data_IF_355086477021
#
_entry.id   IF_355086477021
#
_cell.length_a   1.000
_cell.length_b   1.000
_cell.length_c   1.000
_cell.angle_alpha   90.00
_cell.angle_beta   90.00
_cell.angle_gamma   90.00
#
_symmetry.space_group_name_H-M   'P 1'
#
loop_
_entity.id
_entity.type
_entity.pdbx_description
1 polymer ?
#
# COMPACT_ATOMS: atom_id res chain seq x y z
N UNK A 1 -15.38 26.71 3.13
CA UNK A 1 -14.79 26.09 1.65
C UNK A 1 -15.47 26.29 0.33
N UNK A 2 -14.54 26.20 -0.33
CA UNK A 2 -15.31 26.04 -1.50
C UNK A 2 -16.16 24.62 -2.16
N UNK A 3 -17.35 24.54 -2.53
CA UNK A 3 -18.22 23.54 -2.61
C UNK A 3 -17.35 22.08 -3.78
N UNK A 4 -16.54 22.91 -4.49
CA UNK A 4 -15.84 22.13 -5.32
C UNK A 4 -14.30 21.48 -5.17
N UNK A 5 -14.63 20.24 -5.27
CA UNK A 5 -13.20 19.29 -4.53
C UNK A 5 -12.16 19.87 -5.38
N UNK A 6 -11.93 20.14 -6.46
CA UNK A 6 -10.49 20.55 -7.48
C UNK A 6 -9.90 21.47 -6.29
N UNK A 7 -11.17 22.87 -6.49
CA UNK A 7 -10.39 23.32 -5.13
C UNK A 7 -10.10 23.71 -3.64
N UNK A 8 -10.50 22.45 -3.25
CA UNK A 8 -9.99 21.72 -2.29
C UNK A 8 -8.43 20.67 -2.01
N UNK A 9 -8.13 20.99 -3.17
CA UNK A 9 -7.58 19.55 -3.16
C UNK A 9 -5.68 20.42 -3.13
N UNK A 10 -5.12 20.09 -1.74
CA UNK A 10 -3.95 20.47 -1.27
C UNK A 10 -2.87 19.66 -2.23
N UNK A 11 -2.73 18.28 -2.38
CA UNK A 11 -1.81 17.58 -3.61
C UNK A 11 -2.59 16.48 -3.50
N UNK A 12 -2.20 16.67 -5.31
CA UNK A 12 -2.59 15.23 -6.07
C UNK A 12 -1.55 14.75 -7.06
N UNK A 13 -1.09 13.44 -7.36
CA UNK A 13 -1.55 12.13 -5.86
C UNK A 13 -1.01 12.37 -4.59
N UNK A 14 -1.84 11.94 -3.63
CA UNK A 14 -0.90 12.23 -2.40
C UNK A 14 0.12 10.28 -1.45
N UNK A 15 -1.31 9.48 -1.98
CA UNK A 15 -0.49 8.40 -1.66
C UNK A 15 -1.25 7.32 -2.68
N UNK A 16 -0.87 6.12 -2.62
CA UNK A 16 -1.33 4.62 -3.14
C UNK A 16 -2.03 4.11 -2.30
N UNK A 17 -3.11 3.50 -2.13
CA UNK A 17 -3.76 2.79 -0.95
C UNK A 17 -3.87 1.46 -1.17
N UNK A 18 -3.37 0.83 -0.34
CA UNK A 18 -3.44 -0.61 -0.44
C UNK A 18 -4.44 -1.15 0.62
N UNK A 19 -5.21 -2.75 0.92
CA UNK A 19 -5.52 -3.25 1.61
C UNK A 19 -5.37 -4.39 2.17
N UNK A 20 -5.31 -4.96 2.78
CA UNK A 20 -4.96 -6.21 3.75
C UNK A 20 -5.92 -6.48 4.41
N UNK A 21 -5.79 -7.48 4.98
CA UNK A 21 -6.95 -8.06 6.43
C UNK A 21 -8.47 -8.69 5.40
N UNK A 22 -9.29 -8.38 6.24
CA UNK A 22 -10.55 -8.97 5.90
C UNK A 22 -11.38 -8.11 5.00
N UNK A 23 -11.36 -7.00 4.70
CA UNK A 23 -12.06 -5.93 3.89
C UNK A 23 -11.90 -6.62 2.31
N UNK A 24 -10.61 -6.71 1.89
CA UNK A 24 -10.48 -6.80 0.87
C UNK A 24 -11.08 -8.46 -0.18
N UNK A 25 -10.90 -9.49 1.44
CA UNK A 25 -11.43 -11.15 1.23
C UNK A 25 -12.64 -10.86 1.22
N UNK A 26 -13.54 -10.14 2.45
CA UNK A 26 -14.89 -10.08 2.50
C UNK A 26 -15.94 -9.44 1.42
N UNK A 27 -15.14 -8.34 0.45
CA UNK A 27 -15.34 -7.84 -0.69
C UNK A 27 -15.96 -8.81 -1.93
N UNK A 28 -14.88 -9.44 -1.99
CA UNK A 28 -14.73 -10.27 -3.01
C UNK A 28 -15.95 -11.63 -2.89
N UNK A 29 -16.04 -11.76 -1.81
CA UNK A 29 -16.40 -13.42 -1.59
C UNK A 29 -17.55 -13.91 -1.40
N UNK A 30 -18.21 -13.15 -1.82
CA UNK A 30 -19.60 -12.93 -2.07
C UNK A 30 -19.94 -12.95 -3.54
N UNK A 31 -19.04 -12.95 -4.56
CA UNK A 31 -18.59 -12.38 -6.13
C UNK A 31 -17.86 -13.71 -6.87
N UNK A 32 -17.44 -15.04 -6.02
CA UNK A 32 -16.67 -15.38 -6.41
C UNK A 32 -15.68 -15.27 -7.46
N UNK A 33 -14.95 -14.51 -6.54
CA UNK A 33 -13.99 -13.27 -7.43
C UNK A 33 -12.96 -13.00 -6.20
N UNK A 34 -11.58 -13.34 -6.85
CA UNK A 34 -9.94 -13.10 -6.51
C UNK A 34 -10.05 -11.82 -5.21
N UNK A 35 -9.36 -11.41 -4.70
CA UNK A 35 -9.26 -12.41 -3.36
C UNK A 35 -10.15 -12.89 -2.33
N UNK A 36 -10.46 -14.16 -1.63
CA UNK A 36 -11.00 -14.38 -0.67
C UNK A 36 -10.07 -15.08 0.41
N UNK A 37 -8.86 -14.40 0.31
CA UNK A 37 -8.10 -15.07 1.36
C UNK A 37 -6.95 -14.12 1.57
N UNK A 38 -6.24 -13.65 2.62
CA UNK A 38 -4.99 -13.07 2.57
C UNK A 38 -3.88 -13.30 2.20
N UNK A 39 -4.19 -14.58 1.20
CA UNK A 39 -2.67 -14.89 0.61
C UNK A 39 -2.61 -14.56 -0.50
N UNK A 40 -4.07 -14.67 -1.38
CA UNK A 40 -4.31 -13.39 -2.65
C UNK A 40 -4.78 -12.46 -2.64
N UNK A 41 -4.49 -11.48 -1.63
CA UNK A 41 -4.46 -10.60 -1.40
C UNK A 41 -3.22 -9.71 -1.35
N UNK A 42 -2.31 -10.68 -0.92
CA UNK A 42 -0.80 -10.40 -0.83
C UNK A 42 -0.26 -10.69 -2.27
N UNK A 43 -0.61 -11.84 -2.76
CA UNK A 43 0.01 -11.97 -4.39
C UNK A 43 -0.59 -11.25 -5.36
N UNK A 44 -1.74 -10.79 -5.31
CA UNK A 44 -2.43 -9.65 -6.16
C UNK A 44 -1.40 -8.16 -6.07
N UNK A 45 -1.24 -7.60 -4.97
CA UNK A 45 0.03 -6.97 -4.64
C UNK A 45 1.04 -6.91 -5.23
N UNK A 46 1.65 -8.15 -4.73
CA UNK A 46 2.94 -8.69 -5.24
C UNK A 46 3.10 -8.84 -6.94
N UNK A 47 2.56 -9.26 -7.55
CA UNK A 47 1.75 -9.47 -8.73
C UNK A 47 1.89 -8.24 -9.58
N UNK A 48 0.99 -7.10 -9.16
CA UNK A 48 0.77 -5.61 -9.99
C UNK A 48 2.39 -4.86 -9.56
N UNK A 49 2.99 -5.08 -8.28
CA UNK A 49 4.02 -4.23 -7.92
C UNK A 49 4.95 -5.03 -9.15
N UNK A 50 5.36 -5.87 -9.12
CA UNK A 50 6.57 -6.70 -9.95
C UNK A 50 5.87 -6.13 -11.48
N UNK A 51 4.94 -6.70 -11.56
CA UNK A 51 4.42 -6.07 -13.26
C UNK A 51 4.80 -4.36 -13.51
N UNK A 52 3.95 -3.43 -12.44
CA UNK A 52 4.62 -2.19 -12.72
C UNK A 52 6.27 -1.85 -12.59
N UNK A 53 6.84 -2.61 -12.17
CA UNK A 53 8.77 -2.44 -12.02
C UNK A 53 9.11 -2.57 -13.33
N UNK A 54 8.75 -3.76 -13.73
CA UNK A 54 9.22 -4.34 -15.01
C UNK A 54 8.60 -2.88 -16.15
N UNK A 55 7.22 -2.71 -16.50
CA UNK A 55 6.97 -1.27 -17.18
C UNK A 55 7.61 -0.89 -16.95
N UNK A 56 8.36 -0.14 -15.53
CA UNK A 56 8.83 0.92 -15.57
C UNK A 56 10.42 0.93 -16.49
N UNK A 57 11.48 -0.37 -15.85
CA UNK A 57 12.11 -0.80 -16.37
C UNK A 57 12.40 -0.50 -18.46
N UNK A 58 11.32 -1.27 -18.65
CA UNK A 58 11.02 -1.42 -20.24
C UNK A 58 11.21 0.48 -20.68
N UNK A 59 10.36 1.38 -19.95
CA UNK A 59 9.85 2.50 -20.29
C UNK A 59 11.01 3.54 -20.00
N UNK A 60 12.06 3.24 -19.05
CA UNK A 60 13.39 3.72 -18.87
C UNK A 60 14.52 3.38 -19.81
N UNK A 61 14.95 2.03 -20.14
CA UNK A 61 15.16 1.98 -21.10
C UNK A 61 14.35 2.19 -22.14
N UNK A 62 13.37 2.87 -23.11
CA UNK A 62 13.23 3.02 -23.78
C UNK A 62 13.64 4.41 -24.14
N UNK A 63 13.57 5.25 -22.88
CA UNK A 63 13.45 6.86 -22.63
C UNK A 63 15.43 6.99 -23.09
N UNK A 64 16.19 5.90 -22.66
CA UNK A 64 17.30 5.96 -22.36
C UNK A 64 18.18 5.94 -24.10
N UNK A 65 16.99 5.11 -24.63
CA UNK A 65 17.93 4.63 -26.05
C UNK A 65 17.17 5.12 -27.45
N UNK A 66 16.14 5.76 -26.52
CA UNK A 66 15.91 6.37 -27.78
C UNK A 66 16.68 7.76 -28.64
N UNK A 67 16.08 7.13 -30.12
CA UNK A 67 17.13 8.01 -31.06
C UNK A 67 18.56 7.95 -31.14
N UNK A 68 18.85 6.53 -30.66
CA UNK A 68 20.22 5.87 -30.54
C UNK A 68 20.02 4.80 -31.25
N UNK A 69 20.90 4.28 -32.01
CA UNK A 69 20.59 2.76 -33.46
C UNK A 69 20.41 1.34 -32.59
N UNK A 70 20.27 1.92 -31.07
CA UNK A 70 19.78 0.81 -30.32
C UNK A 70 18.89 1.10 -29.71
N UNK A 71 17.87 2.07 -30.31
CA UNK A 71 16.42 2.23 -30.08
C UNK A 71 15.29 0.85 -29.67
N UNK A 72 14.87 0.55 -28.45
CA UNK A 72 13.89 0.03 -28.17
C UNK A 72 12.77 0.56 -28.59
N UNK A 73 11.78 -0.85 -28.24
CA UNK A 73 9.81 -0.16 -28.81
C UNK A 73 9.65 0.21 -27.29
N UNK A 74 8.96 0.92 -27.65
CA UNK A 74 8.34 2.06 -26.13
C UNK A 74 6.92 0.68 -25.71
N UNK A 75 7.38 0.53 -24.50
CA UNK A 75 6.19 -0.32 -23.86
C UNK A 75 4.75 0.17 -24.50
N UNK A 76 3.73 -0.88 -24.16
CA UNK A 76 2.39 -0.56 -24.26
C UNK A 76 1.80 -0.11 -23.03
N UNK A 77 0.82 1.78 -23.88
CA UNK A 77 0.36 2.17 -22.33
C UNK A 77 -0.38 0.94 -21.37
N UNK A 78 -0.57 1.24 -20.09
CA UNK A 78 -1.20 0.26 -19.11
C UNK A 78 -1.60 1.06 -18.15
N UNK A 79 -2.78 1.53 -17.98
CA UNK A 79 -2.91 2.62 -16.56
C UNK A 79 -2.98 1.91 -15.53
N UNK A 80 -2.82 0.51 -15.17
CA UNK A 80 -2.61 0.23 -13.96
C UNK A 80 -0.90 0.23 -13.66
N UNK A 81 -0.06 -0.32 -14.40
CA UNK A 81 1.23 0.09 -14.09
C UNK A 81 1.81 1.59 -14.28
N UNK A 82 0.80 2.54 -15.23
CA UNK A 82 1.12 3.91 -14.63
C UNK A 82 0.41 4.64 -13.61
N UNK A 83 -0.23 4.64 -13.08
CA UNK A 83 -0.72 4.58 -11.79
C UNK A 83 0.00 4.45 -10.56
N UNK A 84 0.92 3.29 -11.06
CA UNK A 84 1.79 2.59 -9.45
C UNK A 84 3.64 3.25 -10.09
N UNK A 85 3.56 3.83 -10.98
CA UNK A 85 4.98 3.85 -11.55
C UNK A 85 5.72 5.41 -10.19
N UNK A 86 4.98 5.72 -9.79
CA UNK A 86 4.96 6.93 -8.62
C UNK A 86 6.00 6.68 -7.43
N UNK A 87 5.42 5.05 -7.39
CA UNK A 87 5.78 4.84 -6.04
C UNK A 87 7.23 3.94 -5.99
N UNK A 88 7.54 3.94 -7.28
CA UNK A 88 9.27 3.74 -7.67
C UNK A 88 10.51 5.18 -7.62
N UNK A 89 9.40 6.07 -7.91
CA UNK A 89 10.65 7.25 -8.42
C UNK A 89 11.17 7.94 -6.94
N UNK A 90 12.98 7.53 -7.11
CA UNK A 90 14.34 7.14 -5.96
C UNK A 90 14.03 9.14 -5.06
N UNK A 91 13.69 10.29 -5.73
CA UNK A 91 13.68 11.39 -5.52
C UNK A 91 12.69 11.73 -4.27
N UNK A 92 11.64 11.41 -5.20
CA UNK A 92 9.78 11.66 -4.51
C UNK A 92 8.99 10.56 -4.46
N UNK A 93 9.19 9.50 -3.68
CA UNK A 93 8.27 8.56 -3.42
C UNK A 93 6.62 8.73 -3.63
N UNK A 94 6.23 8.65 -3.89
CA UNK A 94 4.65 8.48 -3.63
C UNK A 94 4.55 7.16 -2.55
N UNK A 95 3.65 7.97 -1.02
CA UNK A 95 3.56 7.19 -0.01
C UNK A 95 2.44 5.96 -0.32
N UNK A 96 2.87 4.86 -0.08
CA UNK A 96 2.23 3.35 0.09
C UNK A 96 1.79 3.35 1.66
N UNK A 97 0.34 3.41 1.11
CA UNK A 97 -0.79 3.75 2.34
C UNK A 97 -1.49 2.07 2.31
N UNK A 98 -0.73 1.16 3.59
CA UNK A 98 -1.39 -0.17 3.85
C UNK A 98 -2.10 0.05 5.16
N UNK A 99 -3.62 0.04 4.24
CA UNK A 99 -4.70 -0.68 5.46
C UNK A 99 -4.46 -1.90 6.09
N UNK A 100 -4.06 -2.37 7.50
CA UNK A 100 -3.74 -2.84 7.87
C UNK A 100 -4.39 -3.20 9.79
N UNK A 101 -4.92 -4.23 9.97
CA UNK A 101 -5.25 -4.61 11.65
C UNK A 101 -4.73 -5.53 12.17
N UNK A 102 -4.22 -7.01 11.89
CA UNK A 102 -3.86 -7.99 12.52
C UNK A 102 -2.20 -7.71 12.70
N UNK A 103 -1.61 -8.25 13.56
CA UNK A 103 -0.26 -8.56 13.63
C UNK A 103 0.65 -8.86 11.99
N UNK A 104 0.14 -9.95 11.63
CA UNK A 104 0.21 -10.76 10.45
C UNK A 104 -0.17 -9.95 9.05
N UNK A 105 -1.11 -9.41 8.80
CA UNK A 105 -1.37 -8.02 8.16
C UNK A 105 -0.05 -6.93 7.98
N UNK A 106 0.20 -6.65 9.02
CA UNK A 106 0.70 -5.21 9.48
C UNK A 106 2.67 -5.84 8.65
N UNK A 107 2.83 -7.00 9.47
CA UNK A 107 3.95 -7.36 8.92
C UNK A 107 4.30 -7.80 7.61
N UNK A 108 3.36 -8.34 6.64
CA UNK A 108 2.56 -8.30 5.53
C UNK A 108 2.93 -6.79 4.55
N UNK A 109 2.55 -6.46 4.76
CA UNK A 109 2.57 -4.88 4.45
C UNK A 109 3.96 -4.42 4.65
N UNK A 110 5.01 -4.47 5.34
CA UNK A 110 6.51 -4.05 5.91
C UNK A 110 6.92 -4.85 5.00
N UNK A 111 7.05 -6.27 5.04
CA UNK A 111 7.48 -7.13 4.03
C UNK A 111 7.05 -6.92 2.55
N UNK A 112 6.31 -6.56 2.14
CA UNK A 112 5.99 -5.76 1.04
C UNK A 112 7.02 -4.35 0.57
N UNK A 113 6.64 -3.66 1.38
CA UNK A 113 7.66 -2.21 1.23
C UNK A 113 8.84 -3.04 1.48
N UNK A 114 9.59 -3.78 1.77
CA UNK A 114 10.74 -3.97 1.87
C UNK A 114 11.24 -4.67 0.23
N UNK A 115 10.32 -5.70 -0.06
CA UNK A 115 10.59 -6.47 -1.22
C UNK A 115 10.48 -5.73 -1.96
N UNK A 116 9.74 -4.23 -2.25
CA UNK A 116 9.77 -3.34 -3.29
C UNK A 116 10.31 -1.94 -3.22
N UNK A 117 11.23 -2.06 -2.28
CA UNK A 117 11.52 -0.67 -1.89
C UNK A 117 10.08 0.73 -1.58
N UNK A 118 9.57 0.29 -1.07
CA UNK A 118 8.37 1.49 -0.96
C UNK A 118 8.91 2.19 0.17
N UNK A 119 8.43 3.33 -0.06
CA UNK A 119 7.82 4.47 1.10
C UNK A 119 6.45 4.27 1.71
N UNK A 120 6.45 4.11 2.77
CA UNK A 120 5.50 2.98 3.17
C UNK A 120 4.70 4.12 4.59
N UNK A 121 3.11 3.76 4.90
CA UNK A 121 2.72 4.05 5.86
C UNK A 121 1.52 3.31 6.28
N UNK A 122 1.62 2.81 7.62
CA UNK A 122 0.59 2.09 7.80
C UNK A 122 -0.91 2.72 8.45
N UNK A 123 -1.45 1.98 8.23
CA UNK A 123 -3.24 2.38 8.37
C UNK A 123 -3.66 1.94 9.42
N UNK A 124 -4.34 2.25 10.53
CA UNK A 124 -5.06 1.55 11.59
C UNK A 124 -4.12 0.56 12.37
N UNK A 125 -3.29 0.04 11.95
CA UNK A 125 -2.13 -0.97 12.63
C UNK A 125 -2.53 -1.14 13.76
N UNK A 126 -3.90 -1.62 14.01
CA UNK A 126 -4.68 -1.97 15.10
C UNK A 126 -3.96 -3.18 16.33
N UNK A 127 -3.28 -4.34 16.16
CA UNK A 127 -2.51 -4.63 16.92
C UNK A 127 -1.41 -4.14 16.86
N UNK A 128 -0.79 -3.01 16.69
CA UNK A 128 0.44 -2.42 17.11
C UNK A 128 1.02 -2.48 18.21
N UNK A 129 0.15 -2.35 19.12
CA UNK A 129 0.10 -2.25 20.31
C UNK A 129 0.85 -3.81 21.35
N UNK A 130 0.23 -4.64 20.38
CA UNK A 130 0.50 -6.38 20.34
C UNK A 130 1.74 -6.90 20.24
N UNK A 131 2.34 -5.79 19.36
CA UNK A 131 3.33 -6.34 18.49
C UNK A 131 4.52 -5.23 18.96
N UNK A 132 4.29 -4.20 19.33
CA UNK A 132 5.20 -3.44 19.66
C UNK A 132 6.82 -3.10 19.50
N UNK A 133 7.38 -4.34 20.52
CA UNK A 133 8.65 -4.47 20.27
C UNK A 133 9.12 -4.98 19.35
N UNK A 134 8.35 -5.92 18.68
CA UNK A 134 9.16 -6.34 16.98
C UNK A 134 8.70 -5.14 15.96
N UNK A 135 7.49 -4.30 16.11
CA UNK A 135 7.39 -3.10 15.55
C UNK A 135 8.39 -1.84 14.95
N UNK A 136 9.18 -2.10 16.69
CA UNK A 136 10.39 -0.78 16.78
C UNK A 136 11.20 -1.13 16.11
N UNK A 137 11.64 -2.58 15.77
CA UNK A 137 12.56 -2.86 14.60
C UNK A 137 12.60 -2.40 13.35
N UNK A 138 11.45 -2.26 12.57
CA UNK A 138 10.72 -1.25 11.97
C UNK A 138 11.09 0.12 11.28
N UNK A 139 10.93 0.82 13.05
CA UNK A 139 10.12 1.74 13.16
C UNK A 139 9.21 2.31 11.93
N UNK A 140 8.14 1.95 11.42
CA UNK A 140 7.10 2.06 10.20
C UNK A 140 6.40 3.31 11.02
N UNK A 141 5.97 4.52 10.03
CA UNK A 141 4.92 5.40 9.94
C UNK A 141 3.62 4.32 9.97
N UNK A 142 2.79 5.32 11.17
CA UNK A 142 1.69 4.70 11.39
C UNK A 142 0.37 5.97 11.59
N UNK A 143 -0.51 5.80 11.07
CA UNK A 143 -1.65 6.33 11.51
C UNK A 143 -2.80 5.80 12.04
N UNK A 144 -2.70 5.72 13.25
CA UNK A 144 -3.86 5.03 13.91
C UNK A 144 -5.09 6.06 13.79
N UNK A 145 -6.24 4.38 14.43
CA UNK A 145 -7.63 4.97 14.47
C UNK A 145 -8.49 4.39 13.35
N UNK A 146 -9.88 4.34 13.66
CA UNK A 146 -10.57 4.99 14.50
C UNK A 146 -10.20 4.53 15.34
N UNK A 147 -10.56 5.05 16.52
CA UNK A 147 -9.91 5.01 18.52
C UNK A 147 -10.96 4.65 18.50
N UNK A 148 -12.16 5.16 19.10
CA UNK A 148 -13.16 5.30 19.29
C UNK A 148 -14.03 4.46 17.99
N UNK A 149 -15.30 3.44 18.35
CA UNK A 149 -15.88 2.30 18.29
C UNK A 149 -15.82 0.95 18.16
N UNK A 150 -16.92 0.49 17.36
CA UNK A 150 -16.88 -1.13 18.25
C UNK A 150 -15.82 -1.56 17.01
N UNK A 151 -15.56 -2.93 17.75
CA UNK A 151 -15.06 -4.35 17.47
C UNK A 151 -15.93 -5.09 16.07
N UNK A 152 -16.29 -4.58 14.88
CA UNK A 152 -17.54 -5.09 14.05
C UNK A 152 -16.65 -5.92 12.84
N UNK A 153 -15.44 -6.42 13.58
CA UNK A 153 -14.76 -7.16 12.36
C UNK A 153 -13.86 -8.15 13.38
N UNK A 154 -13.56 -9.91 13.25
CA UNK A 154 -13.21 -10.57 13.77
C UNK A 154 -10.99 -9.62 13.71
N UNK A 155 -10.33 -9.19 12.73
CA UNK A 155 -9.64 -8.25 13.06
C UNK A 155 -9.02 -7.19 14.27
N UNK A 156 -10.23 -6.68 14.29
CA UNK A 156 -10.28 -5.46 15.48
C UNK A 156 -10.44 -6.19 16.84
N UNK A 157 -10.02 -7.27 17.22
CA UNK A 157 -10.26 -8.21 18.68
C UNK A 157 -8.92 -7.33 19.52
N UNK A 158 -7.83 -6.77 19.19
CA UNK A 158 -7.43 -5.79 20.31
C UNK A 158 -7.55 -4.32 20.01
N UNK A 159 -8.43 -4.01 19.30
CA UNK A 159 -8.73 -2.41 19.36
C UNK A 159 -8.57 -1.80 20.73
N UNK A 160 -8.49 -0.88 21.12
CA UNK A 160 -7.84 -0.28 21.99
C UNK A 160 -7.41 0.99 21.88
N UNK A 161 -7.78 2.05 22.93
CA UNK A 161 -7.85 3.53 22.97
C UNK A 161 -6.06 3.95 23.67
N UNK A 162 -5.74 3.08 24.10
CA UNK A 162 -4.33 3.11 24.64
C UNK A 162 -3.11 2.27 24.05
N UNK A 163 -3.56 1.84 22.88
CA UNK A 163 -2.56 1.80 21.60
C UNK A 163 -1.76 2.83 21.19
N UNK A 164 -2.29 4.05 20.89
CA UNK A 164 -1.14 5.23 20.95
C UNK A 164 -0.03 5.70 22.02
N UNK A 165 -0.53 5.11 23.26
CA UNK A 165 0.51 5.73 24.45
C UNK A 165 1.36 4.36 24.27
N UNK A 166 1.46 3.21 23.55
CA UNK A 166 2.43 2.23 23.62
C UNK A 166 3.37 2.31 22.25
N UNK A 167 2.70 2.86 21.12
CA UNK A 167 3.49 3.16 19.91
C UNK A 167 4.41 4.30 19.82
N UNK A 168 4.54 4.92 20.80
CA UNK A 168 5.62 6.14 21.02
C UNK A 168 7.19 6.10 19.89
#
# INVERSE_FOLDING_TARGET
GSKRVDRLVVKSPAAIKFALGENPKSTYNDRDETPVTRMATAGIIRENLAKALRYKEELDEYNRTKGTDDETSRPDFDAKCEALLPLFNEKDKLKAHFHCHRADDIFTAIRLSKEFNLDYVLIHCTDGAVIADELAEDMPQVILGPLMGDRGKPELANHDIRTPAVLR
#
